data_IF_104796315092
#
_entry.id   IF_104796315092
#
_cell.length_a   1.000
_cell.length_b   1.000
_cell.length_c   1.000
_cell.angle_alpha   90.00
_cell.angle_beta   90.00
_cell.angle_gamma   90.00
#
_symmetry.space_group_name_H-M   'P 1'
#
loop_
_entity.id
_entity.type
_entity.pdbx_description
1 polymer ?
#
# COMPACT_ATOMS: atom_id res chain seq x y z
N UNK A 1 23.24 -15.89 -18.83
CA UNK A 1 22.11 -14.40 -18.94
C UNK A 1 22.23 -13.38 -18.64
N UNK A 2 23.08 -12.78 -17.44
CA UNK A 2 23.66 -11.26 -17.43
C UNK A 2 24.33 -11.03 -18.59
N UNK A 3 25.03 -11.65 -19.24
CA UNK A 3 25.82 -10.68 -20.30
C UNK A 3 25.02 -10.60 -21.53
N UNK A 4 23.72 -11.56 -21.53
CA UNK A 4 22.50 -11.10 -22.58
C UNK A 4 21.69 -10.18 -21.89
N UNK A 5 21.43 -10.07 -20.39
CA UNK A 5 20.95 -8.25 -20.11
C UNK A 5 21.64 -7.21 -20.71
N UNK A 6 23.05 -7.49 -20.30
CA UNK A 6 23.66 -6.53 -21.09
C UNK A 6 24.09 -6.10 -22.57
N UNK A 7 24.29 -7.13 -23.50
CA UNK A 7 24.32 -7.62 -25.05
C UNK A 7 22.95 -7.21 -25.61
N UNK A 8 22.05 -7.55 -25.51
CA UNK A 8 20.47 -7.28 -25.90
C UNK A 8 19.47 -7.00 -25.31
N UNK A 9 19.59 -5.16 -25.44
CA UNK A 9 18.66 -4.51 -24.52
C UNK A 9 17.35 -4.22 -24.92
N UNK A 10 17.06 -5.24 -26.10
CA UNK A 10 15.82 -5.33 -26.98
C UNK A 10 14.76 -6.05 -26.33
N UNK A 11 15.23 -7.09 -25.70
CA UNK A 11 15.07 -8.04 -24.31
C UNK A 11 15.15 -7.56 -23.16
N UNK A 12 15.51 -6.61 -22.95
CA UNK A 12 15.96 -6.55 -21.30
C UNK A 12 15.52 -7.15 -20.60
N UNK A 13 13.54 -6.10 -20.57
CA UNK A 13 12.75 -7.18 -19.49
C UNK A 13 12.34 -8.41 -19.75
N UNK A 14 12.09 -9.04 -20.37
CA UNK A 14 12.33 -10.77 -20.86
C UNK A 14 13.21 -10.98 -20.08
N UNK A 15 14.76 -10.93 -20.20
CA UNK A 15 15.86 -11.01 -19.33
C UNK A 15 15.99 -10.94 -17.67
N UNK A 16 15.76 -9.76 -17.53
CA UNK A 16 15.38 -9.60 -16.26
C UNK A 16 14.35 -10.93 -15.19
N UNK A 17 13.40 -10.48 -16.09
CA UNK A 17 12.41 -11.68 -15.20
C UNK A 17 12.91 -13.09 -15.01
N UNK A 18 13.63 -13.86 -16.47
CA UNK A 18 14.24 -15.27 -16.07
C UNK A 18 15.39 -15.03 -15.41
N UNK A 19 16.15 -13.88 -14.76
CA UNK A 19 17.29 -13.94 -14.38
C UNK A 19 16.56 -14.50 -12.98
N UNK A 20 15.31 -13.49 -12.66
CA UNK A 20 14.60 -13.83 -11.27
C UNK A 20 13.87 -15.66 -11.18
N UNK A 21 13.78 -15.42 -11.98
CA UNK A 21 13.76 -16.85 -12.22
C UNK A 21 14.63 -18.62 -12.42
N UNK A 22 15.64 -18.19 -12.57
CA UNK A 22 16.18 -18.63 -12.30
C UNK A 22 16.93 -18.75 -11.25
N UNK A 23 17.13 -17.87 -10.31
CA UNK A 23 17.64 -17.29 -8.85
C UNK A 23 16.47 -18.18 -7.87
N UNK A 24 14.92 -18.26 -8.25
CA UNK A 24 13.90 -18.80 -7.74
C UNK A 24 13.98 -20.20 -8.02
N UNK A 25 14.24 -20.60 -9.23
CA UNK A 25 14.45 -22.80 -8.91
C UNK A 25 15.80 -23.07 -8.98
N UNK A 26 16.62 -22.25 -8.20
CA UNK A 26 17.87 -22.45 -8.01
C UNK A 26 17.79 -22.59 -6.09
N UNK A 27 16.77 -21.56 -5.65
CA UNK A 27 16.71 -21.78 -4.63
C UNK A 27 15.96 -22.57 -3.98
N UNK A 28 14.93 -23.44 -4.96
CA UNK A 28 13.80 -24.25 -4.83
C UNK A 28 14.80 -25.66 -4.69
N UNK A 29 15.31 -26.07 -5.39
CA UNK A 29 16.33 -27.21 -5.72
C UNK A 29 17.45 -27.23 -4.67
N UNK A 30 17.47 -26.20 -3.70
CA UNK A 30 18.64 -26.06 -2.81
C UNK A 30 18.25 -26.54 -1.43
N UNK A 31 18.24 -27.46 -1.40
CA UNK A 31 17.35 -28.35 -0.04
C UNK A 31 18.40 -28.45 1.29
N UNK A 32 19.95 -28.74 1.09
CA UNK A 32 20.93 -28.92 2.09
C UNK A 32 21.81 -27.75 2.78
N UNK A 33 21.45 -26.48 1.99
CA UNK A 33 22.15 -25.34 2.61
C UNK A 33 21.23 -24.35 2.43
N UNK A 34 20.81 -23.76 4.03
CA UNK A 34 19.76 -22.38 4.09
C UNK A 34 20.73 -21.39 3.45
N UNK A 35 21.50 -21.28 3.89
CA UNK A 35 22.78 -20.02 3.69
C UNK A 35 22.60 -19.56 2.35
N UNK A 36 23.05 -21.08 1.33
CA UNK A 36 22.66 -20.65 -0.28
C UNK A 36 21.79 -20.44 -0.64
N UNK A 37 20.57 -21.22 0.03
CA UNK A 37 19.33 -20.81 -0.09
C UNK A 37 18.87 -19.33 -0.03
N UNK A 38 19.12 -18.97 1.20
CA UNK A 38 18.95 -17.16 1.53
C UNK A 38 20.08 -16.40 -0.03
N UNK A 39 20.56 -16.51 -0.60
CA UNK A 39 21.84 -16.14 -1.09
C UNK A 39 20.79 -16.04 -2.35
N UNK A 40 20.52 -17.14 -2.98
CA UNK A 40 19.42 -17.68 -4.03
C UNK A 40 18.16 -16.42 -3.87
N UNK A 41 17.72 -16.86 -2.83
CA UNK A 41 16.31 -15.47 -1.99
C UNK A 41 17.08 -14.48 -2.68
N UNK A 42 17.71 -13.95 -2.20
CA UNK A 42 18.56 -12.61 -2.18
C UNK A 42 18.41 -12.24 -3.66
N UNK A 43 19.44 -13.09 -4.69
CA UNK A 43 19.62 -12.99 -6.31
C UNK A 43 18.12 -12.87 -6.98
N UNK A 44 17.07 -13.52 -6.87
CA UNK A 44 15.71 -14.12 -6.80
C UNK A 44 14.92 -12.36 -6.64
N UNK A 45 14.97 -12.22 -5.84
CA UNK A 45 14.41 -10.76 -5.23
C UNK A 45 14.93 -9.97 -6.22
N UNK A 46 16.27 -9.58 -5.35
CA UNK A 46 17.13 -8.41 -6.66
C UNK A 46 16.38 -8.29 -8.06
N UNK A 47 16.40 -9.49 -8.82
CA UNK A 47 15.93 -9.17 -10.27
C UNK A 47 14.45 -9.24 -10.61
N UNK A 48 13.59 -9.63 -9.52
CA UNK A 48 12.00 -8.94 -9.65
C UNK A 48 11.76 -8.02 -9.39
N UNK A 49 12.48 -7.14 -7.79
CA UNK A 49 12.50 -5.54 -7.65
C UNK A 49 12.70 -4.73 -8.44
N UNK A 50 13.58 -5.10 -9.73
CA UNK A 50 13.78 -4.47 -10.41
C UNK A 50 13.28 -4.58 -11.85
N UNK A 51 12.58 -5.60 -11.63
CA UNK A 51 11.53 -5.87 -13.16
C UNK A 51 10.19 -5.38 -12.82
N UNK A 52 9.79 -5.10 -11.41
CA UNK A 52 8.57 -4.50 -10.91
C UNK A 52 9.14 -2.93 -11.03
N UNK A 53 9.85 -2.37 -10.94
CA UNK A 53 10.12 -1.31 -11.19
C UNK A 53 10.02 -0.64 -12.59
N UNK A 54 10.10 -1.44 -13.68
CA UNK A 54 10.67 -1.16 -15.05
C UNK A 54 8.40 -1.67 -15.44
N UNK A 55 7.86 -2.30 -14.88
CA UNK A 55 6.68 -2.64 -15.15
C UNK A 55 5.80 -2.79 -13.89
N UNK A 56 5.89 -1.52 -13.12
CA UNK A 56 5.15 -1.59 -11.78
C UNK A 56 3.40 -2.19 -11.89
N UNK A 57 2.85 -1.97 -13.37
CA UNK A 57 1.77 -2.38 -13.31
C UNK A 57 1.52 -4.29 -13.13
N UNK A 58 2.48 -4.73 -13.50
CA UNK A 58 2.19 -5.97 -13.70
C UNK A 58 2.35 -6.96 -12.26
N UNK A 59 1.32 -7.52 -11.98
CA UNK A 59 0.98 -8.08 -11.01
C UNK A 59 1.69 -8.96 -10.13
N UNK A 60 2.27 -10.19 -12.06
CA UNK A 60 2.85 -11.46 -11.75
C UNK A 60 3.80 -11.00 -10.96
N UNK A 61 4.87 -9.97 -11.20
CA UNK A 61 6.00 -9.79 -10.42
C UNK A 61 6.38 -9.45 -8.73
N UNK A 62 4.66 -8.95 -8.21
CA UNK A 62 4.47 -9.15 -7.28
C UNK A 62 4.06 -10.52 -6.19
N UNK A 63 3.45 -11.66 -7.17
CA UNK A 63 3.36 -12.43 -6.89
C UNK A 63 4.64 -13.44 -6.79
N UNK A 64 5.25 -12.90 -7.34
CA UNK A 64 7.03 -14.00 -7.13
C UNK A 64 7.93 -13.10 -5.84
N UNK A 65 7.67 -12.02 -6.09
CA UNK A 65 7.99 -11.14 -4.47
C UNK A 65 7.46 -11.47 -3.37
N UNK A 66 6.35 -11.79 -3.63
CA UNK A 66 5.78 -12.96 -2.54
C UNK A 66 5.97 -13.69 -1.80
N UNK A 67 6.39 -14.56 -2.94
CA UNK A 67 6.91 -15.93 -2.72
C UNK A 67 7.91 -15.87 -1.97
N UNK A 68 9.06 -15.11 -2.56
CA UNK A 68 10.50 -14.56 -2.02
C UNK A 68 10.44 -13.67 -0.46
N UNK A 69 9.36 -13.13 -0.05
CA UNK A 69 9.40 -12.80 0.90
C UNK A 69 9.35 -13.53 2.52
N UNK A 70 9.38 -14.54 2.65
CA UNK A 70 8.54 -15.62 2.98
C UNK A 70 10.17 -15.57 4.26
N UNK A 71 10.55 -15.77 5.12
CA UNK A 71 9.25 -15.87 6.73
C UNK A 71 8.56 -14.87 6.89
N UNK A 72 8.86 -13.79 6.34
CA UNK A 72 7.82 -12.08 7.06
C UNK A 72 6.26 -12.47 6.56
N UNK A 73 5.54 -12.59 7.01
CA UNK A 73 4.13 -13.22 6.83
C UNK A 73 3.46 -11.63 6.61
N UNK A 74 3.50 -10.60 6.72
CA UNK A 74 2.92 -9.38 6.30
C UNK A 74 4.05 -8.59 4.87
N UNK A 75 4.90 -8.62 5.16
CA UNK A 75 5.56 -8.58 3.21
C UNK A 75 4.93 -9.37 2.66
N UNK A 76 4.35 -10.79 3.13
CA UNK A 76 4.17 -11.50 1.83
C UNK A 76 2.47 -11.22 1.53
N UNK A 77 1.58 -10.74 2.25
CA UNK A 77 0.12 -10.55 2.50
C UNK A 77 0.38 -8.92 1.35
N UNK A 78 1.60 -8.44 1.81
CA UNK A 78 1.44 -6.92 0.75
C UNK A 78 1.89 -7.25 -0.94
N UNK A 79 2.47 -7.93 -0.94
CA UNK A 79 3.08 -8.37 -2.42
C UNK A 79 1.81 -9.14 -2.59
N UNK A 80 1.24 -10.20 -2.33
CA UNK A 80 0.24 -11.22 -2.94
C UNK A 80 -1.16 -9.87 -2.92
N UNK A 81 -1.46 -8.99 -1.92
CA UNK A 81 -2.97 -8.05 -2.70
C UNK A 81 -2.26 -6.90 -3.49
N UNK A 82 -1.17 -6.68 -3.69
CA UNK A 82 -0.24 -5.98 -4.20
C UNK A 82 -0.72 -6.32 -5.67
N UNK A 83 0.09 -7.42 -5.67
CA UNK A 83 -0.39 -8.28 -7.13
C UNK A 83 -1.60 -8.42 -7.95
N UNK A 84 -2.59 -8.56 -7.00
CA UNK A 84 -4.09 -8.42 -7.49
C UNK A 84 -4.90 -7.11 -7.73
N UNK A 85 -4.20 -6.03 -7.13
CA UNK A 85 -4.23 -4.63 -6.74
C UNK A 85 -3.79 -3.48 -7.63
N UNK A 86 -3.13 -4.34 -8.83
CA UNK A 86 -2.16 -3.37 -9.96
C UNK A 86 -3.50 -3.31 -11.16
N UNK A 87 -2.98 -2.59 -12.17
CA UNK A 87 -3.70 -2.45 -13.22
C UNK A 87 -3.61 -3.75 -14.44
N UNK A 88 -2.44 -4.50 -14.43
CA UNK A 88 -2.42 -5.96 -14.42
C UNK A 88 -2.68 -6.72 -13.51
N UNK A 89 -3.34 -7.54 -13.04
CA UNK A 89 -3.62 -8.42 -11.61
C UNK A 89 -3.24 -9.73 -12.29
N UNK A 90 -2.23 -10.36 -11.56
CA UNK A 90 -2.58 -11.84 -11.73
C UNK A 90 -3.23 -12.66 -10.95
N UNK A 91 -4.47 -13.32 -11.56
CA UNK A 91 -5.61 -13.51 -10.51
C UNK A 91 -4.92 -15.13 -9.90
N UNK A 92 -4.16 -15.46 -10.19
CA UNK A 92 -3.40 -16.85 -10.08
C UNK A 92 -2.89 -16.64 -8.41
N UNK A 93 -2.36 -15.35 -8.28
CA UNK A 93 -2.45 -15.20 -6.57
C UNK A 93 -2.78 -15.31 -5.85
N UNK A 94 -4.23 -15.69 -6.07
CA UNK A 94 -5.84 -15.92 -5.27
C UNK A 94 -5.80 -16.85 -5.17
N UNK A 95 -4.63 -18.45 -5.59
CA UNK A 95 -4.57 -19.54 -5.28
C UNK A 95 -3.48 -19.85 -4.28
N UNK A 96 -2.50 -19.27 -4.94
CA UNK A 96 -1.31 -18.84 -3.62
C UNK A 96 -1.28 -18.27 -2.84
N UNK A 97 -1.83 -17.03 -2.57
CA UNK A 97 -2.12 -16.67 -1.18
C UNK A 97 -2.74 -17.27 0.08
N UNK A 98 -3.57 -18.35 -0.73
CA UNK A 98 -4.35 -19.50 0.42
C UNK A 98 -3.31 -20.08 1.18
N UNK A 99 -1.80 -20.54 0.60
CA UNK A 99 -0.75 -20.96 1.54
C UNK A 99 -0.24 -20.27 2.48
N UNK A 100 -0.40 -19.09 2.68
CA UNK A 100 -0.46 -17.89 3.70
C UNK A 100 -1.72 -17.95 4.58
N UNK A 101 -2.78 -18.09 4.10
CA UNK A 101 -4.05 -18.02 5.03
C UNK A 101 -4.40 -19.56 5.74
N UNK A 102 -4.32 -20.46 4.62
CA UNK A 102 -4.65 -21.80 5.34
C UNK A 102 -4.06 -22.35 6.97
N UNK A 103 -2.75 -22.14 6.82
CA UNK A 103 -2.78 -22.28 8.65
C UNK A 103 -3.02 -21.72 9.77
N UNK A 104 -3.72 -20.02 9.66
CA UNK A 104 -3.91 -19.62 10.08
C UNK A 104 -5.71 -19.84 10.26
N UNK A 105 -6.70 -20.19 9.06
CA UNK A 105 -7.74 -20.29 9.03
C UNK A 105 -7.98 -22.16 9.55
N UNK A 106 -7.18 -22.72 9.62
CA UNK A 106 -7.14 -24.33 9.78
C UNK A 106 -6.83 -23.91 11.70
N UNK A 107 -6.43 -23.32 12.04
CA UNK A 107 -6.02 -23.26 13.67
C UNK A 107 -4.41 -24.31 13.70
N UNK A 108 -3.85 -24.06 12.74
CA UNK A 108 -2.41 -24.51 13.02
C UNK A 108 -1.16 -23.38 13.92
N UNK A 109 -0.57 -24.54 14.23
CA UNK A 109 0.33 -23.78 14.93
C UNK A 109 1.47 -22.82 14.10
N UNK A 110 0.97 -21.46 14.03
CA UNK A 110 2.49 -20.77 13.72
C UNK A 110 3.17 -19.92 14.32
N UNK A 111 4.77 -19.66 13.76
CA UNK A 111 5.69 -19.42 14.02
C UNK A 111 5.87 -17.62 14.23
N UNK A 112 4.54 -17.04 13.74
CA UNK A 112 4.56 -15.59 14.09
C UNK A 112 4.08 -14.95 15.14
N UNK A 113 4.54 -13.92 14.94
CA UNK A 113 4.16 -13.11 16.44
C UNK A 113 2.36 -12.98 16.12
N UNK A 114 2.05 -12.84 17.89
CA UNK A 114 0.58 -12.36 17.82
C UNK A 114 -0.56 -11.50 16.86
N UNK A 115 0.29 -10.46 16.74
CA UNK A 115 -0.26 -9.18 16.05
C UNK A 115 -0.48 -9.49 14.60
N UNK A 116 0.84 -10.33 13.97
CA UNK A 116 0.90 -10.76 12.74
C UNK A 116 0.04 -11.71 12.45
N UNK A 117 -0.11 -12.97 13.17
CA UNK A 117 -1.04 -14.27 13.14
C UNK A 117 -2.49 -13.21 12.83
N UNK A 118 -3.10 -12.48 13.93
CA UNK A 118 -4.10 -11.48 14.14
C UNK A 118 -4.34 -10.81 12.73
N UNK A 119 -3.47 -10.22 12.07
CA UNK A 119 -3.74 -9.22 10.94
C UNK A 119 -3.87 -10.35 9.27
N UNK A 120 -2.89 -11.68 9.64
CA UNK A 120 -2.97 -12.55 8.16
C UNK A 120 -4.23 -12.90 8.51
N UNK A 121 -4.56 -13.56 9.50
CA UNK A 121 -5.92 -14.30 10.53
C UNK A 121 -7.28 -13.44 9.78
N UNK A 122 -7.53 -12.17 9.70
CA UNK A 122 -8.49 -11.32 9.76
C UNK A 122 -8.74 -11.46 8.66
N UNK A 123 -7.07 -10.76 7.51
CA UNK A 123 -7.23 -10.70 5.67
C UNK A 123 -7.69 -11.87 5.37
N UNK A 124 -7.30 -13.41 5.96
CA UNK A 124 -7.53 -14.63 5.62
C UNK A 124 -8.84 -15.13 5.29
N UNK A 125 -9.63 -14.57 6.37
CA UNK A 125 -11.16 -14.76 6.17
C UNK A 125 -12.17 -13.58 5.47
N UNK A 126 -11.80 -12.69 5.81
CA UNK A 126 -12.21 -11.48 4.33
C UNK A 126 -12.19 -12.15 2.61
N UNK A 127 -10.71 -12.31 2.73
CA UNK A 127 -10.23 -12.68 1.59
C UNK A 127 -11.12 -13.76 1.02
N UNK A 128 -10.90 -15.22 1.71
CA UNK A 128 -11.61 -16.93 1.70
C UNK A 128 -13.30 -16.55 2.07
N UNK A 129 -13.93 -15.28 2.49
CA UNK A 129 -15.22 -15.59 3.28
C UNK A 129 -15.79 -16.86 3.92
N UNK A 130 -14.47 -17.33 4.73
CA UNK A 130 -14.32 -18.82 5.65
C UNK A 130 -14.77 -18.30 7.42
N UNK A 131 -14.78 -19.27 8.23
CA UNK A 131 -15.32 -18.62 9.48
C UNK A 131 -15.40 -16.75 9.56
N UNK A 132 -16.27 -16.65 9.00
CA UNK A 132 -16.70 -15.28 9.46
C UNK A 132 -17.20 -14.83 10.86
N UNK A 133 -17.63 -16.13 11.65
CA UNK A 133 -17.75 -16.01 13.10
C UNK A 133 -16.96 -15.52 13.31
N UNK A 134 -15.36 -15.81 13.30
CA UNK A 134 -14.10 -15.35 13.64
C UNK A 134 -13.55 -14.37 13.39
N UNK A 135 -13.87 -13.16 12.67
CA UNK A 135 -13.55 -12.16 12.25
C UNK A 135 -13.71 -11.24 13.47
N UNK A 136 -14.82 -10.77 13.96
CA UNK A 136 -14.73 -9.79 15.05
C UNK A 136 -13.73 -10.04 16.12
N UNK A 137 -13.31 -11.34 16.73
CA UNK A 137 -12.18 -11.50 17.53
C UNK A 137 -11.10 -11.43 16.81
N UNK A 138 -10.59 -11.98 15.80
CA UNK A 138 -9.62 -11.82 14.94
C UNK A 138 -9.20 -10.48 14.84
N UNK A 139 -10.13 -9.59 13.94
CA UNK A 139 -9.81 -7.81 14.18
C UNK A 139 -9.26 -7.48 15.78
N UNK A 140 -10.21 -7.82 16.52
CA UNK A 140 -10.00 -7.30 17.88
C UNK A 140 -8.38 -7.98 18.67
N UNK A 141 -8.21 -8.71 18.49
CA UNK A 141 -7.16 -9.18 18.73
C UNK A 141 -5.88 -8.28 18.31
N UNK A 142 -6.06 -8.25 16.79
CA UNK A 142 -5.04 -7.30 16.12
C UNK A 142 -4.75 -5.93 17.01
N UNK A 143 -5.93 -5.01 16.43
CA UNK A 143 -5.88 -3.73 16.83
C UNK A 143 -6.04 -3.53 18.92
N UNK A 144 -6.29 -4.45 19.46
CA UNK A 144 -5.97 -4.55 20.63
C UNK A 144 -4.14 -4.59 21.10
N UNK A 145 -3.37 -5.12 20.11
CA UNK A 145 -1.86 -4.94 20.30
C UNK A 145 -1.67 -4.02 19.64
N UNK A 146 -1.79 -3.59 18.14
CA UNK A 146 -1.54 -2.63 17.51
C UNK A 146 -0.73 -1.11 18.28
N UNK A 147 -1.43 -0.61 18.87
CA UNK A 147 -0.78 0.44 19.52
C UNK A 147 0.73 -0.11 20.67
N UNK A 148 0.83 -1.20 21.13
CA UNK A 148 1.81 -1.41 22.20
C UNK A 148 3.41 -1.99 21.28
N UNK A 149 2.28 -2.43 19.84
CA UNK A 149 3.77 -3.18 18.75
C UNK A 149 4.30 -2.12 18.14
N UNK A 150 3.83 -0.65 17.71
CA UNK A 150 3.59 0.22 17.48
C UNK A 150 4.91 1.45 17.91
N UNK A 151 4.43 1.02 19.69
CA UNK A 151 5.79 2.04 20.38
C UNK A 151 6.55 0.72 20.58
N UNK A 152 6.52 -0.92 20.99
CA UNK A 152 7.81 -1.56 20.84
C UNK A 152 9.14 -1.36 19.70
N UNK A 153 8.49 -1.35 18.43
CA UNK A 153 8.80 -1.77 17.14
C UNK A 153 9.87 -0.17 16.30
N UNK A 154 9.28 0.93 16.44
CA UNK A 154 9.29 2.12 16.57
C UNK A 154 9.91 2.07 15.06
N UNK A 155 11.09 2.60 14.94
CA UNK A 155 11.71 2.85 13.74
C UNK A 155 11.31 1.26 12.87
N UNK A 156 11.27 0.56 12.98
CA UNK A 156 11.05 -0.48 12.53
C UNK A 156 10.01 -1.11 12.05
N UNK A 157 8.95 0.09 12.56
CA UNK A 157 7.63 -0.06 12.44
C UNK A 157 7.01 0.93 10.92
N UNK A 158 8.30 1.89 10.45
CA UNK A 158 7.25 2.26 8.99
C UNK A 158 7.60 1.58 8.01
N UNK A 159 8.28 1.05 7.85
CA UNK A 159 7.73 -0.45 7.12
C UNK A 159 6.48 -1.09 6.98
N UNK A 160 6.06 -1.79 8.44
CA UNK A 160 5.35 -2.59 8.74
C UNK A 160 3.65 -1.64 8.51
N UNK A 161 4.00 -0.54 8.71
CA UNK A 161 2.92 0.36 8.66
C UNK A 161 2.36 0.65 7.18
N UNK A 162 3.57 0.79 6.19
CA UNK A 162 3.09 1.05 4.84
C UNK A 162 2.45 -0.09 4.62
N UNK A 163 2.74 -1.36 4.83
CA UNK A 163 2.52 -2.84 4.38
C UNK A 163 0.76 -2.63 4.79
N UNK A 164 1.02 -2.64 6.33
CA UNK A 164 -0.55 -2.80 6.44
C UNK A 164 -1.81 -1.53 6.01
N UNK A 165 -1.12 -0.17 5.96
CA UNK A 165 -1.82 0.46 4.73
C UNK A 165 -2.61 -0.13 3.35
N UNK A 166 -1.36 -0.38 2.97
CA UNK A 166 -1.74 -0.58 1.51
C UNK A 166 -2.50 -1.87 1.79
N UNK A 167 -2.23 -2.84 2.69
CA UNK A 167 -3.12 -4.29 2.93
C UNK A 167 -4.63 -3.93 3.29
N UNK A 168 -4.42 -3.06 3.58
CA UNK A 168 -6.14 -2.58 3.87
C UNK A 168 -6.90 -2.07 2.64
N UNK A 169 -6.18 -1.04 2.38
CA UNK A 169 -6.80 -0.20 1.08
C UNK A 169 -6.75 -1.78 0.19
N UNK A 170 -6.31 -2.47 -0.06
CA UNK A 170 -6.69 -3.80 -1.08
C UNK A 170 -7.61 -4.41 -0.61
N UNK A 171 -7.54 -4.69 0.74
CA UNK A 171 -9.16 -5.03 1.57
C UNK A 171 -10.52 -4.05 0.66
N UNK A 172 -10.44 -2.76 1.15
CA UNK A 172 -11.54 -2.02 0.40
C UNK A 172 -11.93 -2.29 -1.08
N UNK A 173 -11.07 -2.63 -1.82
CA UNK A 173 -11.36 -3.46 -3.27
C UNK A 173 -11.37 -4.30 -3.40
N UNK A 174 -11.95 -5.07 -2.23
CA UNK A 174 -12.02 -6.70 -2.00
C UNK A 174 -10.96 -7.37 -3.26
N UNK A 175 -9.77 -6.84 -2.73
CA UNK A 175 -8.46 -7.64 -3.38
C UNK A 175 -8.82 -7.41 -5.15
N UNK A 176 -9.07 -6.48 -5.80
CA UNK A 176 -9.06 -6.07 -6.84
C UNK A 176 -10.51 -7.25 -7.26
N UNK A 177 -11.25 -7.24 -6.64
CA UNK A 177 -12.90 -8.03 -7.39
C UNK A 177 -13.64 -6.98 -8.19
N UNK A 178 -13.83 -7.45 -9.60
CA UNK A 178 -14.48 -6.24 -10.77
C UNK A 178 -16.12 -6.31 -9.90
N UNK A 179 -16.57 -7.12 -8.80
CA UNK A 179 -17.90 -6.78 -8.72
C UNK A 179 -17.92 -5.56 -7.15
N UNK A 180 -16.49 -5.30 -6.99
CA UNK A 180 -16.56 -4.71 -5.80
C UNK A 180 -17.12 -3.02 -6.60
N UNK A 181 -17.95 -2.20 -5.31
CA UNK A 181 -18.58 -1.12 -5.74
C UNK A 181 -17.27 0.26 -5.66
N UNK A 182 -15.98 0.39 -5.17
CA UNK A 182 -15.22 1.21 -5.27
C UNK A 182 -14.59 1.36 -6.70
N UNK A 183 -14.29 -0.19 -7.25
CA UNK A 183 -13.51 -0.84 -8.49
C UNK A 183 -14.64 -0.22 -9.62
N UNK A 184 -15.77 -0.44 -9.93
CA UNK A 184 -16.43 0.11 -10.48
C UNK A 184 -16.68 1.42 -10.47
N UNK A 185 -16.62 1.91 -9.62
CA UNK A 185 -16.93 3.37 -9.41
C UNK A 185 -15.64 4.39 -10.50
N UNK A 186 -13.94 3.34 -9.79
CA UNK A 186 -13.35 3.76 -10.53
C UNK A 186 -13.17 3.63 -12.37
N UNK A 187 -13.66 2.35 -12.57
CA UNK A 187 -13.64 1.96 -14.01
C UNK A 187 -14.69 2.90 -14.63
N UNK A 188 -15.92 3.30 -13.72
CA UNK A 188 -17.07 4.41 -15.11
C UNK A 188 -16.57 5.55 -14.72
N UNK A 189 -15.45 5.90 -13.92
CA UNK A 189 -15.63 7.38 -13.85
C UNK A 189 -14.20 7.27 -15.13
N UNK A 190 -12.91 6.74 -14.94
CA UNK A 190 -12.55 6.55 -16.16
C UNK A 190 -12.77 6.72 -17.77
N UNK A 191 -13.72 5.71 -17.89
CA UNK A 191 -14.63 5.18 -19.32
C UNK A 191 -15.23 6.90 -19.09
N UNK A 192 -15.78 7.63 -18.42
CA UNK A 192 -16.31 9.07 -18.79
C UNK A 192 -15.56 10.20 -19.60
N UNK A 193 -14.66 9.76 -18.62
CA UNK A 193 -13.20 10.68 -19.07
C UNK A 193 -12.69 10.43 -21.08
N UNK A 194 -13.06 9.33 -21.36
CA UNK A 194 -12.68 9.06 -22.31
C UNK A 194 -13.55 9.18 -23.48
N UNK A 195 -14.46 9.98 -23.43
CA UNK A 195 -15.73 9.89 -24.23
C UNK A 195 -16.06 8.73 -24.84
N UNK A 196 -15.98 7.61 -24.25
CA UNK A 196 -16.05 6.30 -24.80
C UNK A 196 -17.98 6.32 -23.98
N UNK A 197 -18.80 6.33 -24.97
CA UNK A 197 -20.05 6.15 -25.06
C UNK A 197 -20.32 4.86 -24.26
N UNK A 198 -20.74 4.68 -22.92
CA UNK A 198 -21.09 2.80 -22.37
C UNK A 198 -22.72 3.39 -21.95
N UNK A 199 -23.54 2.73 -22.67
CA UNK A 199 -25.05 2.57 -22.28
C UNK A 199 -25.54 2.05 -21.73
N UNK A 200 -24.57 2.01 -20.26
CA UNK A 200 -25.42 0.75 -19.12
C UNK A 200 -24.98 1.75 -17.97
N UNK A 201 -25.75 2.84 -17.55
CA UNK A 201 -26.17 3.17 -16.65
C UNK A 201 -26.17 1.94 -15.13
N UNK A 202 -25.77 1.35 -15.12
CA UNK A 202 -25.21 0.40 -14.16
C UNK A 202 -26.26 1.14 -12.41
N UNK A 203 -27.43 0.61 -11.98
CA UNK A 203 -27.89 1.18 -10.79
C UNK A 203 -27.10 1.16 -9.40
N UNK A 204 -26.83 1.93 -8.65
CA UNK A 204 -26.04 1.87 -7.56
C UNK A 204 -26.17 0.75 -6.90
N UNK A 205 -25.25 0.15 -6.86
CA UNK A 205 -25.08 -1.42 -5.91
C UNK A 205 -25.16 -1.14 -4.83
N UNK A 206 -25.69 -1.81 -3.72
CA UNK A 206 -25.13 -2.13 -2.24
C UNK A 206 -23.97 -2.26 -1.70
N UNK A 207 -23.13 -1.64 -0.88
CA UNK A 207 -21.85 -2.55 -0.64
C UNK A 207 -22.13 -3.81 0.20
N UNK A 208 -21.38 -4.83 -0.33
CA UNK A 208 -21.35 -6.03 -0.08
C UNK A 208 -21.25 -5.91 1.60
N UNK A 209 -21.52 -7.10 2.53
CA UNK A 209 -20.75 -7.49 3.69
C UNK A 209 -19.14 -7.12 3.86
N UNK A 210 -18.68 -8.31 2.73
CA UNK A 210 -17.45 -8.23 2.98
C UNK A 210 -16.75 -6.79 2.60
N UNK A 211 -17.15 -5.91 2.24
CA UNK A 211 -16.94 -4.63 2.16
C UNK A 211 -17.31 -3.80 3.44
N UNK A 212 -17.98 -4.10 4.20
CA UNK A 212 -18.11 -3.10 5.24
C UNK A 212 -17.51 -3.57 6.41
N UNK A 213 -17.07 -4.97 6.33
CA UNK A 213 -16.43 -6.06 7.42
C UNK A 213 -14.83 -5.38 7.00
N UNK A 214 -14.44 -5.11 5.65
CA UNK A 214 -13.45 -4.25 5.69
C UNK A 214 -13.22 -3.00 6.18
N UNK A 215 -14.38 -2.44 5.53
CA UNK A 215 -14.47 -1.06 6.11
C UNK A 215 -14.13 -0.74 7.57
N UNK A 216 -14.82 -1.82 8.35
CA UNK A 216 -14.97 -1.44 9.96
C UNK A 216 -13.58 -2.02 10.53
N UNK A 217 -12.75 -3.12 9.88
CA UNK A 217 -11.53 -3.32 10.44
C UNK A 217 -10.33 -2.27 9.81
N UNK A 218 -10.35 -1.68 8.70
CA UNK A 218 -9.44 -0.57 8.34
C UNK A 218 -9.69 0.98 9.11
N UNK A 219 -10.82 1.30 9.36
CA UNK A 219 -11.63 2.12 10.42
C UNK A 219 -11.26 2.23 11.99
N UNK A 220 -11.37 0.76 12.01
CA UNK A 220 -10.80 0.87 13.69
C UNK A 220 -9.12 0.92 13.41
N UNK A 221 -8.39 0.12 12.95
CA UNK A 221 -6.75 0.20 12.26
C UNK A 221 -6.28 1.69 12.60
N UNK A 222 -6.80 3.00 11.19
CA UNK A 222 -7.05 4.04 11.47
C UNK A 222 -7.13 4.68 12.42
N UNK A 223 -8.05 4.50 13.62
CA UNK A 223 -8.18 5.03 14.93
C UNK A 223 -6.99 4.70 15.94
N UNK A 224 -6.53 3.59 15.78
CA UNK A 224 -5.16 3.40 16.74
C UNK A 224 -3.95 4.30 15.93
N UNK A 225 -3.65 4.22 15.11
CA UNK A 225 -2.64 4.65 14.21
C UNK A 225 -2.92 6.12 14.57
N UNK A 226 -3.99 6.50 13.81
CA UNK A 226 -3.98 8.54 14.26
C UNK A 226 -4.19 8.92 15.19
N UNK A 227 -4.36 8.03 16.54
CA UNK A 227 -4.20 8.87 17.91
C UNK A 227 -3.13 8.83 18.16
N UNK A 228 -1.97 8.35 17.73
CA UNK A 228 -0.59 8.54 18.28
C UNK A 228 -0.05 9.67 17.59
N UNK A 229 -0.71 11.22 18.53
CA UNK A 229 0.06 12.40 17.84
C UNK A 229 1.52 12.41 18.34
N UNK A 230 1.81 13.12 17.20
CA UNK A 230 3.49 13.50 17.35
C UNK A 230 4.36 12.27 17.43
N UNK A 231 3.77 11.26 17.16
CA UNK A 231 4.71 9.99 16.74
C UNK A 231 4.99 9.84 15.07
N UNK A 232 6.25 10.03 14.87
CA UNK A 232 6.69 10.07 13.79
C UNK A 232 6.88 8.67 12.89
N UNK A 233 6.34 7.54 13.81
CA UNK A 233 6.60 5.72 13.07
C UNK A 233 5.24 5.74 12.73
N UNK A 234 4.38 6.95 12.79
CA UNK A 234 2.89 6.87 12.01
C UNK A 234 2.98 7.04 10.10
N UNK A 235 3.98 8.21 10.23
CA UNK A 235 3.68 8.82 8.83
C UNK A 235 3.46 8.45 7.78
N UNK A 236 4.78 7.00 7.70
CA UNK A 236 4.41 5.93 6.21
C UNK A 236 3.14 5.37 5.85
N UNK A 237 2.24 5.42 7.22
CA UNK A 237 1.15 4.67 7.13
C UNK A 237 -0.40 5.67 6.95
N UNK A 238 0.28 6.70 7.64
CA UNK A 238 -0.55 8.41 7.20
C UNK A 238 -0.25 8.93 5.74
N UNK A 239 0.51 8.65 4.82
CA UNK A 239 0.90 8.81 3.62
C UNK A 239 0.31 8.38 3.08
N UNK A 240 0.22 6.51 3.11
CA UNK A 240 0.02 5.98 2.09
C UNK A 240 -1.98 5.61 2.47
N UNK A 241 -2.52 5.99 3.41
CA UNK A 241 -3.92 6.58 4.27
C UNK A 241 -4.77 7.41 3.00
N UNK A 242 -3.43 8.72 3.28
CA UNK A 242 -4.01 10.03 2.50
C UNK A 242 -3.99 10.12 1.30
N UNK A 243 -2.94 9.20 0.16
CA UNK A 243 -3.32 9.29 -1.21
C UNK A 243 -4.07 7.98 -2.04
N UNK A 244 -4.43 7.18 -0.96
CA UNK A 244 -5.63 6.59 -1.06
C UNK A 244 -6.70 7.34 -0.88
N UNK A 245 -7.07 8.31 0.01
CA UNK A 245 -8.41 8.98 0.13
C UNK A 245 -8.46 9.76 -0.83
N UNK A 246 -7.08 10.61 -1.26
CA UNK A 246 -7.02 11.66 -2.15
C UNK A 246 -7.54 11.24 -3.66
N UNK A 247 -6.83 9.88 -3.84
CA UNK A 247 -7.36 9.33 -5.39
C UNK A 247 -9.10 9.06 -5.12
N UNK A 248 -9.25 8.76 -3.96
CA UNK A 248 -10.79 7.99 -3.87
C UNK A 248 -11.82 9.61 -3.99
N UNK A 249 -11.10 10.30 -3.62
CA UNK A 249 -11.68 11.95 -3.74
C UNK A 249 -11.82 12.22 -5.41
N UNK A 250 -11.88 12.50 -6.31
CA UNK A 250 -11.21 11.99 -7.63
C UNK A 250 -12.77 11.36 -8.11
N UNK A 251 -13.21 10.33 -7.28
CA UNK A 251 -14.78 9.53 -7.86
C UNK A 251 -15.41 9.85 -6.67
N UNK A 252 -16.58 10.59 -6.66
CA UNK A 252 -17.47 10.45 -5.55
C UNK A 252 -18.35 10.02 -5.38
N UNK A 253 -18.71 8.73 -6.61
CA UNK A 253 -19.43 7.28 -5.80
C UNK A 253 -18.58 6.38 -5.10
N UNK A 254 -17.05 6.16 -5.27
CA UNK A 254 -16.17 5.54 -4.19
C UNK A 254 -15.99 6.43 -2.72
N UNK A 255 -16.00 7.61 -3.06
CA UNK A 255 -15.42 8.46 -1.68
C UNK A 255 -17.31 8.15 -0.88
N UNK A 256 -18.35 8.23 -1.17
CA UNK A 256 -19.49 8.52 -0.63
C UNK A 256 -19.45 6.91 0.24
N UNK A 257 -19.11 6.07 0.05
CA UNK A 257 -18.35 4.96 0.53
C UNK A 257 -17.64 4.70 1.69
N UNK A 258 -17.01 5.60 1.88
CA UNK A 258 -15.66 5.39 2.58
C UNK A 258 -16.10 6.77 3.71
N UNK A 259 -16.76 7.74 3.30
CA UNK A 259 -16.00 9.07 3.75
C UNK A 259 -17.04 9.46 5.09
N UNK A 260 -18.00 8.74 5.36
CA UNK A 260 -18.49 8.89 6.82
C UNK A 260 -17.65 8.04 8.11
N UNK A 261 -17.47 6.87 7.36
CA UNK A 261 -16.63 6.05 8.28
C UNK A 261 -14.91 6.54 8.81
N UNK A 262 -14.44 7.52 7.93
CA UNK A 262 -13.30 8.36 7.76
C UNK A 262 -12.67 8.54 8.95
N UNK A 263 -12.11 8.52 10.55
CA UNK A 263 -11.62 9.24 11.49
C UNK A 263 -11.11 11.03 11.01
N UNK A 264 -11.80 11.73 10.20
CA UNK A 264 -11.46 12.79 9.58
C UNK A 264 -10.77 13.63 10.94
N UNK A 265 -11.59 13.47 11.59
CA UNK A 265 -11.11 14.79 13.39
C UNK A 265 -9.77 14.04 13.73
N UNK A 266 -9.00 12.82 13.96
CA UNK A 266 -8.08 12.03 14.30
C UNK A 266 -7.08 12.70 13.12
N UNK A 267 -7.59 12.31 11.80
CA UNK A 267 -6.84 12.69 10.64
C UNK A 267 -6.09 14.30 10.57
N UNK A 268 -7.23 15.01 11.41
CA UNK A 268 -6.96 16.79 10.96
C UNK A 268 -5.62 16.98 12.29
N UNK A 269 -6.20 16.65 13.70
CA UNK A 269 -5.48 16.36 14.64
C UNK A 269 -4.17 15.93 14.41
N UNK A 270 -3.71 14.44 14.06
CA UNK A 270 -2.49 14.07 13.79
C UNK A 270 -1.87 14.88 12.16
N UNK A 271 -2.03 15.42 11.46
CA UNK A 271 -1.39 16.63 10.51
C UNK A 271 -1.31 17.86 11.19
N UNK A 272 -2.22 18.45 12.00
CA UNK A 272 -1.79 19.63 12.64
C UNK A 272 -0.20 19.17 13.79
N UNK A 273 -0.37 18.05 14.15
CA UNK A 273 1.22 17.75 14.80
C UNK A 273 2.33 17.29 14.34
N UNK A 274 2.09 17.74 12.88
CA UNK A 274 2.94 17.21 11.56
C UNK A 274 3.84 19.15 11.46
N UNK A 275 2.53 20.27 11.26
CA UNK A 275 2.74 21.21 11.20
C UNK A 275 3.71 21.82 11.83
N UNK A 276 5.19 21.57 11.63
CA UNK A 276 6.32 22.60 12.26
C UNK A 276 6.43 23.99 11.16
N UNK A 277 7.06 24.52 12.10
CA UNK A 277 7.37 26.06 11.33
C UNK A 277 7.97 26.13 10.31
N UNK A 278 8.82 25.35 9.91
CA UNK A 278 9.87 25.52 9.41
C UNK A 278 9.43 25.13 7.38
N UNK A 279 8.20 24.13 7.91
CA UNK A 279 7.57 24.09 6.18
C UNK A 279 7.30 25.13 5.92
N UNK A 280 7.63 25.33 4.17
CA UNK A 280 6.99 26.41 3.60
C UNK A 280 5.76 25.89 3.19
N UNK A 281 4.73 26.82 3.81
CA UNK A 281 3.49 27.27 3.49
C UNK A 281 2.72 26.83 2.33
N UNK A 282 4.14 27.66 0.97
CA UNK A 282 3.57 27.66 -0.49
C UNK A 282 4.08 26.26 -1.09
N UNK A 283 4.78 25.44 -0.35
CA UNK A 283 4.82 24.42 -0.80
C UNK A 283 3.70 22.97 -0.62
N UNK A 284 3.05 23.20 0.69
CA UNK A 284 2.22 22.47 1.49
C UNK A 284 0.92 23.35 0.41
N UNK A 285 0.40 23.95 0.17
CA UNK A 285 -0.49 24.72 -0.67
C UNK A 285 -0.65 24.64 -2.05
N UNK A 286 0.24 24.23 -2.58
CA UNK A 286 0.62 23.66 -3.89
C UNK A 286 -0.17 22.87 -4.40
N UNK A 287 -0.56 23.33 -5.92
CA UNK A 287 -1.46 22.31 -6.68
C UNK A 287 -0.28 21.05 -7.22
N UNK A 288 0.90 21.73 -7.51
CA UNK A 288 1.63 20.66 -7.67
C UNK A 288 2.71 20.05 -6.88
N UNK A 289 2.96 18.48 -7.31
CA UNK A 289 3.41 17.37 -6.40
C UNK A 289 4.97 17.85 -5.80
N UNK A 290 5.18 18.15 -4.20
CA UNK A 290 5.99 18.39 -3.28
C UNK A 290 7.40 17.57 -4.05
N UNK A 291 8.19 18.18 -4.32
CA UNK A 291 9.83 17.73 -4.39
C UNK A 291 10.75 18.57 -3.65
N UNK A 292 12.12 17.64 -3.17
CA UNK A 292 13.02 18.72 -2.59
C UNK A 292 13.19 20.22 -3.27
N UNK A 293 13.74 20.95 -2.05
CA UNK A 293 14.52 22.29 -2.75
C UNK A 293 15.90 21.73 -3.30
N UNK A 294 16.44 20.98 -2.71
CA UNK A 294 17.89 20.74 -2.49
C UNK A 294 18.12 19.20 -3.06
N UNK A 295 18.83 19.06 -3.66
CA UNK A 295 19.62 17.34 -4.28
C UNK A 295 18.58 16.97 -5.39
N UNK A 296 19.15 16.06 -5.58
CA UNK A 296 18.12 14.85 -6.79
C UNK A 296 16.87 14.29 -6.29
N UNK A 297 15.88 14.36 -6.37
CA UNK A 297 14.37 13.74 -6.28
C UNK A 297 14.81 12.53 -5.66
N UNK A 298 14.60 11.81 -4.43
CA UNK A 298 14.78 10.28 -4.32
C UNK A 298 13.05 10.16 -3.47
N UNK A 299 12.63 8.44 -4.02
CA UNK A 299 11.21 8.76 -3.70
C UNK A 299 10.87 8.18 -2.23
N UNK A 300 10.43 7.92 -1.61
CA UNK A 300 10.45 7.41 -0.19
C UNK A 300 10.30 6.01 -0.49
N UNK A 301 10.61 5.05 0.75
CA UNK A 301 10.16 3.66 0.93
C UNK A 301 8.79 3.43 0.24
N UNK A 302 7.81 3.84 1.30
CA UNK A 302 6.53 4.12 0.81
C UNK A 302 5.82 4.92 -0.24
N UNK A 303 6.92 5.38 -1.44
CA UNK A 303 6.27 5.85 -2.55
C UNK A 303 6.48 4.62 -3.63
N UNK A 304 7.94 3.69 -3.71
CA UNK A 304 7.65 2.64 -4.36
C UNK A 304 7.40 1.20 -4.00
N UNK A 305 6.50 1.55 -2.43
CA UNK A 305 5.97 0.27 -2.34
C UNK A 305 4.07 0.20 -2.74
N UNK A 306 3.62 2.17 -3.14
CA UNK A 306 2.58 2.27 -3.86
C UNK A 306 2.70 2.18 -5.05
N UNK A 307 3.81 2.49 -5.43
CA UNK A 307 4.07 1.99 -7.16
C UNK A 307 3.62 1.28 -7.53
N UNK A 308 2.43 1.55 -8.45
CA UNK A 308 1.61 0.49 -9.43
C UNK A 308 0.42 0.00 -8.72
N UNK A 309 0.22 0.70 -7.47
CA UNK A 309 -1.33 0.37 -7.20
C UNK A 309 -2.29 1.41 -7.82
N UNK A 310 -3.54 0.57 -8.08
CA UNK A 310 -4.93 1.40 -8.80
C UNK A 310 -4.76 2.89 -8.37
N UNK A 311 -4.29 3.12 -7.02
CA UNK A 311 -5.11 4.60 -6.49
C UNK A 311 -3.95 5.54 -6.62
N UNK A 312 -2.79 5.16 -7.10
CA UNK A 312 -1.40 6.13 -7.31
C UNK A 312 -0.73 6.11 -9.07
N UNK A 313 -2.04 5.89 -9.71
CA UNK A 313 -1.97 6.22 -11.45
C UNK A 313 -1.34 7.61 -11.92
N UNK A 314 -1.95 8.52 -10.90
CA UNK A 314 -2.08 10.15 -11.23
C UNK A 314 -1.67 10.66 -10.49
N UNK A 315 -1.04 9.76 -9.47
CA UNK A 315 -0.25 10.80 -8.18
C UNK A 315 0.55 11.21 -8.44
N UNK A 316 1.49 10.36 -8.95
CA UNK A 316 3.37 10.50 -8.97
C UNK A 316 3.61 11.47 -10.15
N UNK A 317 4.29 12.39 -10.22
CA UNK A 317 5.28 12.76 -11.49
C UNK A 317 5.60 11.52 -12.44
N UNK A 318 5.91 11.79 -13.65
CA UNK A 318 5.68 10.64 -15.12
C UNK A 318 7.75 10.40 -14.56
N UNK A 319 8.26 11.44 -13.81
CA UNK A 319 9.58 11.43 -13.81
C UNK A 319 10.45 11.40 -12.64
N UNK A 320 9.23 10.82 -11.71
CA UNK A 320 9.55 10.83 -9.73
C UNK A 320 10.20 9.27 -10.02
N UNK A 321 10.02 7.96 -10.58
CA UNK A 321 10.80 6.86 -9.89
C UNK A 321 12.19 7.24 -11.50
N UNK A 322 12.12 7.66 -12.30
CA UNK A 322 13.35 7.54 -12.99
C UNK A 322 14.22 8.95 -12.95
N UNK A 323 14.01 10.15 -12.29
CA UNK A 323 14.94 11.22 -12.07
C UNK A 323 16.21 10.93 -11.46
N UNK A 324 16.23 10.12 -10.25
CA UNK A 324 17.00 9.87 -9.64
C UNK A 324 17.64 8.21 -9.93
N UNK A 325 18.79 7.96 -10.20
CA UNK A 325 18.87 5.96 -10.03
C UNK A 325 18.95 5.90 -8.84
N UNK A 326 18.30 5.53 -7.81
CA UNK A 326 18.49 4.42 -6.68
C UNK A 326 18.56 2.82 -6.73
N UNK A 327 19.85 2.41 -6.21
CA UNK A 327 20.20 1.07 -6.39
C UNK A 327 18.77 0.66 -5.59
N UNK A 328 18.49 -0.85 -5.52
CA UNK A 328 17.79 -1.89 -4.97
C UNK A 328 17.95 -1.86 -3.66
N UNK A 329 19.15 -1.74 -2.93
CA UNK A 329 19.46 -2.16 -1.93
C UNK A 329 19.13 -0.74 -1.38
N UNK A 330 19.38 0.41 -1.62
CA UNK A 330 19.11 2.01 -1.04
C UNK A 330 17.58 2.21 -1.23
N UNK A 331 16.69 1.37 -1.86
CA UNK A 331 15.15 1.81 -2.04
C UNK A 331 14.26 1.96 -0.64
N UNK A 332 14.90 0.84 0.25
CA UNK A 332 14.47 0.93 1.61
C UNK A 332 15.44 1.56 2.57
N UNK A 333 16.40 1.71 2.54
CA UNK A 333 16.98 2.53 3.12
C UNK A 333 16.54 4.01 4.17
N UNK A 334 16.61 4.00 4.52
CA UNK A 334 15.58 5.29 5.58
C UNK A 334 16.83 6.07 6.05
N UNK A 335 16.43 7.24 5.48
CA UNK A 335 17.89 8.90 6.18
C UNK A 335 16.78 9.42 6.68
N UNK A 336 17.17 10.51 7.72
CA UNK A 336 16.42 11.75 8.34
C UNK A 336 15.87 12.79 7.58
N UNK A 337 16.34 13.09 6.13
CA UNK A 337 15.47 14.05 5.59
C UNK A 337 14.35 13.42 4.92
N UNK A 338 14.21 11.94 4.88
CA UNK A 338 12.86 11.19 4.03
C UNK A 338 11.60 11.65 5.15
N UNK A 339 11.83 11.15 6.36
CA UNK A 339 10.96 11.96 7.10
C UNK A 339 10.02 13.22 6.96
N UNK A 340 11.19 14.44 6.68
CA UNK A 340 10.47 15.94 6.38
C UNK A 340 10.30 15.79 5.47
N UNK A 341 10.48 15.36 4.23
CA UNK A 341 10.00 14.99 2.71
C UNK A 341 8.45 14.34 3.02
N UNK A 342 8.23 13.06 4.03
CA UNK A 342 6.98 12.76 3.83
C UNK A 342 6.13 13.68 4.91
N UNK A 343 6.62 14.10 5.97
CA UNK A 343 6.27 15.08 6.36
C UNK A 343 5.00 16.23 5.16
N UNK A 344 6.23 16.58 4.86
CA UNK A 344 5.68 17.65 3.61
C UNK A 344 4.37 16.68 2.39
N UNK A 345 4.79 15.78 2.14
CA UNK A 345 3.60 15.11 1.14
C UNK A 345 2.37 14.94 2.48
N UNK A 346 2.53 14.22 3.29
CA UNK A 346 1.23 14.32 4.03
C UNK A 346 0.37 15.37 4.07
N UNK A 347 1.29 16.67 4.67
CA UNK A 347 0.60 18.26 4.57
C UNK A 347 -0.39 18.75 3.45
N UNK A 348 0.52 18.23 2.60
CA UNK A 348 0.35 18.42 1.02
C UNK A 348 -0.94 17.51 1.06
N UNK A 349 -1.18 16.72 0.52
CA UNK A 349 -2.50 15.64 0.94
C UNK A 349 -3.58 16.61 1.52
N UNK A 350 -3.31 16.44 2.50
CA UNK A 350 -4.33 16.97 3.53
C UNK A 350 -4.42 18.65 2.90
N UNK A 351 -4.21 19.04 2.62
CA UNK A 351 -4.43 20.33 1.62
C UNK A 351 -5.46 20.07 0.90
N UNK A 352 -5.00 19.46 -0.18
CA UNK A 352 -5.62 18.90 -1.51
C UNK A 352 -6.85 18.06 -1.12
N UNK A 353 -7.51 17.26 -0.04
CA UNK A 353 -8.72 17.02 0.71
C UNK A 353 -9.39 18.12 0.98
N UNK A 354 -8.40 18.94 2.15
CA UNK A 354 -9.40 20.24 2.25
C UNK A 354 -9.98 20.96 1.16
N UNK A 355 -9.20 20.86 0.07
CA UNK A 355 -9.82 22.03 -1.11
C UNK A 355 -10.85 21.85 -1.17
N UNK A 356 -11.79 20.59 -1.24
CA UNK A 356 -13.08 20.22 -1.60
C UNK A 356 -14.15 21.01 -0.60
N UNK A 357 -13.40 21.38 0.76
CA UNK A 357 -14.30 22.04 2.00
C UNK A 357 -15.27 20.67 2.27
N UNK A 358 -15.51 19.49 2.16
CA UNK A 358 -16.27 18.31 2.36
C UNK A 358 -16.18 17.65 3.53
N UNK A 359 -14.30 17.51 3.79
CA UNK A 359 -13.86 16.50 4.73
C UNK A 359 -12.98 16.74 5.69
N UNK A 360 -11.90 17.25 5.17
CA UNK A 360 -10.47 17.96 5.55
C UNK A 360 -11.22 19.77 5.66
N UNK A 361 -10.74 20.80 6.52
CA UNK A 361 -10.86 22.28 6.23
C UNK A 361 -9.51 22.40 6.26
N UNK A 362 -8.42 23.12 6.06
CA UNK A 362 -7.50 24.17 6.18
C UNK A 362 -7.54 25.63 6.30
N UNK A 363 -7.04 26.24 7.39
CA UNK A 363 -7.07 27.58 7.43
C UNK A 363 -6.13 28.45 6.78
N UNK A 364 -6.42 29.46 6.90
CA UNK A 364 -4.83 30.45 6.22
C UNK A 364 -4.02 31.01 7.52
N UNK A 365 -4.17 30.26 8.80
CA UNK A 365 -3.95 30.13 9.72
C UNK A 365 -2.59 29.13 10.18
N UNK A 366 -3.00 28.34 8.97
CA UNK A 366 -1.86 26.84 8.94
C UNK A 366 -2.14 25.97 9.85
N UNK A 367 -3.68 25.69 9.89
CA UNK A 367 -4.53 24.70 10.74
C UNK A 367 -5.37 23.55 10.11
N UNK A 368 -5.38 22.76 10.52
CA UNK A 368 -6.76 21.47 9.66
C UNK A 368 -8.02 21.36 10.45
N UNK A 369 -8.77 21.36 10.04
CA UNK A 369 -10.13 20.51 10.83
C UNK A 369 -10.90 19.92 10.49
N UNK A 370 -11.82 19.93 10.54
CA UNK A 370 -13.33 18.68 9.92
C UNK A 370 -14.32 19.83 8.92
N UNK A 371 -14.74 18.94 8.21
CA UNK A 371 -15.83 20.03 7.32
C UNK A 371 -17.16 19.81 8.86
N UNK A 372 -18.11 20.84 8.78
CA UNK A 372 -18.81 20.69 9.65
C UNK A 372 -20.53 20.05 8.91
#
# INVERSE_FOLDING_TARGET
>A
MALLYETAPTFEDTWIECLGDLGRYRMAIEDDDLKDREVWTSVSRHWYSKASDKAPQTGRLYHHLAILARPNALQQLFHYTKSLCVPLPFLSARESIMTLFDPHLNGTPTRLQEIDAAFVHSHGILFSGKNTDQLSSSVSEFIDNLDNNIARHTRCWLDSGYYISIALGCALLEYGSESNPIMRAIKSGRADDADVQMNETEAPIAPTQKFLDALDFATRTHNVVFRRFGDDNTRPYLHVTLSFLYHMSQFPAAMALLEEKMPWRLISLLLNTIIIKDVPIETIESKEFPRPDKGDPRPLPDDFAQRGLLWVDSYYPNDWFTATKVDDDDKYFEVASMMEERSSRCLWLGCRLAASGKWLTYTRDGRFGVAS
#
